data_IF_760334141676
#
_entry.id   IF_760334141676
#
_cell.length_a   1.000
_cell.length_b   1.000
_cell.length_c   1.000
_cell.angle_alpha   90.00
_cell.angle_beta   90.00
_cell.angle_gamma   90.00
#
_symmetry.space_group_name_H-M   'P 1'
#
loop_
_entity.id
_entity.type
_entity.pdbx_description
1 polymer ?
#
# COMPACT_ATOMS: atom_id res chain seq x y z
N UNK A 1 0.88 -6.70 -36.58
CA UNK A 1 0.63 -7.52 -35.45
C UNK A 1 0.04 -6.99 -34.37
N UNK A 2 -0.76 -6.98 -33.80
CA UNK A 2 -1.87 -6.75 -32.28
C UNK A 2 -0.67 -6.38 -31.58
N UNK A 3 -0.70 -5.28 -30.80
CA UNK A 3 0.31 -5.11 -29.27
C UNK A 3 0.22 -5.71 -28.71
N UNK A 4 1.24 -6.71 -28.30
CA UNK A 4 0.46 -7.43 -26.72
C UNK A 4 0.60 -7.12 -25.51
N UNK A 5 -0.82 -7.78 -24.61
CA UNK A 5 -0.94 -7.46 -23.50
C UNK A 5 0.13 -7.14 -22.48
N UNK A 6 -0.27 -6.25 -21.75
CA UNK A 6 0.53 -5.98 -20.06
C UNK A 6 1.29 -7.59 -20.02
N UNK A 7 0.13 -8.86 -19.28
CA UNK A 7 0.67 -9.87 -18.84
C UNK A 7 1.44 -10.59 -19.98
N UNK A 8 1.27 -10.47 -21.13
CA UNK A 8 1.79 -10.96 -22.40
C UNK A 8 3.11 -11.04 -22.44
N UNK A 9 3.53 -9.46 -21.82
CA UNK A 9 4.66 -8.85 -22.02
C UNK A 9 5.62 -9.44 -20.46
N UNK A 10 4.92 -9.38 -19.26
CA UNK A 10 5.16 -9.91 -18.23
C UNK A 10 5.75 -11.09 -18.17
N UNK A 11 5.06 -12.07 -18.90
CA UNK A 11 5.36 -13.27 -19.25
C UNK A 11 6.35 -13.88 -20.20
N UNK A 12 6.33 -12.91 -20.72
CA UNK A 12 7.79 -12.93 -21.60
C UNK A 12 9.05 -12.84 -21.43
N UNK A 13 9.11 -12.12 -19.98
CA UNK A 13 10.11 -11.24 -19.18
C UNK A 13 11.09 -12.57 -18.94
N UNK A 14 12.58 -12.28 -19.33
CA UNK A 14 13.50 -12.95 -18.09
C UNK A 14 13.43 -12.40 -17.00
N UNK A 15 13.23 -13.37 -15.94
CA UNK A 15 13.66 -13.05 -14.54
C UNK A 15 15.00 -12.74 -14.21
N UNK A 16 15.28 -12.32 -13.18
CA UNK A 16 16.69 -12.61 -12.08
C UNK A 16 16.32 -13.60 -11.06
N UNK A 17 16.86 -13.99 -10.70
CA UNK A 17 16.74 -14.76 -9.34
C UNK A 17 17.05 -14.02 -8.13
N UNK A 18 15.94 -13.55 -7.22
CA UNK A 18 15.20 -12.93 -6.23
C UNK A 18 16.86 -12.32 -5.48
N UNK A 19 17.75 -13.63 -5.06
CA UNK A 19 18.98 -13.24 -4.67
C UNK A 19 19.72 -12.61 -5.39
N UNK A 20 19.97 -12.55 -6.38
CA UNK A 20 21.11 -11.71 -7.66
C UNK A 20 20.80 -10.00 -7.43
N UNK A 21 19.06 -10.18 -7.30
CA UNK A 21 18.38 -8.64 -7.49
C UNK A 21 18.91 -8.34 -6.06
N UNK A 22 18.64 -8.97 -4.88
CA UNK A 22 18.95 -8.59 -3.51
C UNK A 22 20.83 -8.00 -3.59
N UNK A 23 21.35 -8.82 -4.41
CA UNK A 23 23.08 -8.67 -4.21
C UNK A 23 23.21 -7.28 -5.21
N UNK A 24 22.39 -7.39 -5.78
CA UNK A 24 22.52 -5.91 -7.02
C UNK A 24 22.56 -4.65 -6.40
N UNK A 25 21.25 -4.57 -5.13
CA UNK A 25 21.22 -3.88 -3.68
C UNK A 25 22.10 -3.84 -3.10
N UNK A 26 23.20 -4.57 -3.29
CA UNK A 26 24.01 -5.18 -1.62
C UNK A 26 23.16 -5.41 -0.09
N UNK A 27 21.92 -5.77 -0.64
CA UNK A 27 21.34 -6.45 0.53
C UNK A 27 22.20 -8.38 0.53
N UNK A 28 22.68 -8.16 1.58
CA UNK A 28 23.14 -9.73 2.21
C UNK A 28 22.21 -10.31 2.17
N UNK A 29 22.58 -11.88 2.45
CA UNK A 29 21.83 -12.90 2.39
C UNK A 29 20.86 -13.17 3.86
N UNK A 30 20.76 -13.08 4.61
CA UNK A 30 20.84 -13.11 5.61
C UNK A 30 19.63 -12.05 6.19
N UNK A 31 19.87 -10.63 5.04
CA UNK A 31 18.32 -9.83 5.48
C UNK A 31 17.74 -10.49 4.50
N UNK A 32 17.58 -11.19 3.85
CA UNK A 32 16.35 -11.46 2.64
C UNK A 32 16.22 -13.04 2.79
N UNK A 33 14.31 -12.99 3.18
CA UNK A 33 14.30 -14.02 3.31
C UNK A 33 13.29 -14.53 1.55
N UNK A 34 13.47 -15.66 0.88
CA UNK A 34 13.04 -15.30 -0.65
C UNK A 34 11.44 -16.46 -0.60
N UNK A 35 10.71 -15.96 -0.86
CA UNK A 35 9.53 -16.47 -1.75
C UNK A 35 8.68 -16.93 -2.75
N UNK A 36 9.79 -18.09 -2.88
CA UNK A 36 10.07 -18.55 -4.79
C UNK A 36 10.94 -18.05 -4.93
N UNK A 37 11.05 -18.01 -6.56
CA UNK A 37 12.22 -17.60 -6.91
C UNK A 37 12.67 -15.91 -7.09
N UNK A 38 11.63 -15.47 -7.33
CA UNK A 38 11.37 -13.82 -7.97
C UNK A 38 11.02 -12.97 -7.25
N UNK A 39 10.57 -12.99 -5.40
CA UNK A 39 10.13 -12.26 -4.64
C UNK A 39 10.59 -12.82 -3.59
N UNK A 40 11.06 -11.54 -2.73
CA UNK A 40 11.38 -11.88 -1.14
C UNK A 40 11.24 -10.91 -0.39
N UNK A 41 10.96 -11.38 0.97
CA UNK A 41 11.06 -10.10 2.20
C UNK A 41 12.29 -9.42 2.48
N UNK A 42 12.16 -8.55 2.74
CA UNK A 42 13.66 -7.57 3.47
C UNK A 42 12.81 -7.47 4.87
N UNK A 43 14.23 -7.93 5.60
CA UNK A 43 14.51 -8.31 7.07
C UNK A 43 14.55 -6.61 7.26
N UNK A 44 13.89 -6.05 8.36
CA UNK A 44 13.51 -4.60 9.00
C UNK A 44 15.25 -4.24 9.69
N UNK A 45 16.19 -5.04 9.97
CA UNK A 45 17.78 -4.96 10.28
C UNK A 45 18.61 -4.29 9.32
N UNK A 46 17.92 -4.71 8.01
CA UNK A 46 18.40 -3.80 6.98
C UNK A 46 18.12 -2.25 7.09
N UNK A 47 17.69 -1.65 7.65
CA UNK A 47 17.58 -0.28 8.14
C UNK A 47 18.98 0.21 8.71
N UNK A 48 18.85 -0.15 9.84
CA UNK A 48 20.49 -0.34 10.97
C UNK A 48 21.41 -0.62 9.69
N UNK A 49 21.73 -1.90 9.04
CA UNK A 49 22.81 -2.35 8.43
C UNK A 49 22.75 -1.53 7.21
N UNK A 50 22.28 -0.76 6.74
CA UNK A 50 22.47 -0.29 5.64
C UNK A 50 22.76 1.55 5.73
N UNK A 51 22.46 1.92 6.80
CA UNK A 51 22.54 3.33 7.58
C UNK A 51 23.72 4.14 7.24
N UNK A 52 24.58 3.44 7.19
CA UNK A 52 26.43 3.95 7.00
C UNK A 52 26.42 3.97 5.48
N UNK A 53 25.57 3.85 4.52
CA UNK A 53 25.96 3.57 2.91
C UNK A 53 25.35 5.50 2.62
N UNK A 54 25.99 5.72 1.64
CA UNK A 54 25.64 6.96 0.97
C UNK A 54 24.50 7.23 0.46
N UNK A 55 23.56 7.90 1.07
CA UNK A 55 21.99 8.46 0.33
C UNK A 55 21.92 8.32 -0.73
N UNK A 56 21.08 7.70 -1.44
CA UNK A 56 20.91 8.04 -2.45
C UNK A 56 19.99 9.26 -2.86
N UNK A 57 19.62 10.03 -4.59
CA UNK A 57 18.22 10.82 -4.29
C UNK A 57 17.12 10.59 -4.61
N UNK A 58 16.62 11.11 -3.73
CA UNK A 58 15.14 10.81 -3.49
C UNK A 58 13.92 11.33 -4.29
N UNK A 59 13.88 10.51 -5.73
CA UNK A 59 12.74 11.24 -6.09
C UNK A 59 11.42 10.93 -6.46
N UNK A 60 10.13 11.75 -6.24
CA UNK A 60 8.69 11.60 -6.20
C UNK A 60 8.39 11.94 -7.40
N UNK A 61 7.53 10.85 -7.90
CA UNK A 61 6.68 10.80 -8.81
C UNK A 61 5.30 11.34 -8.83
N UNK A 62 4.70 12.68 -8.87
CA UNK A 62 3.28 12.55 -8.95
C UNK A 62 2.65 13.14 -10.40
N UNK A 63 1.31 13.85 -10.43
CA UNK A 63 0.59 14.18 -11.14
C UNK A 63 -0.31 15.36 -11.52
N UNK A 64 -0.22 16.06 -12.18
CA UNK A 64 -0.94 17.50 -11.62
C UNK A 64 -2.45 17.25 -11.41
N UNK A 65 -3.08 16.04 -11.77
CA UNK A 65 -4.60 15.94 -11.47
C UNK A 65 -4.87 15.10 -11.87
N UNK A 66 -5.78 14.17 -10.68
CA UNK A 66 -6.16 12.88 -11.28
C UNK A 66 -7.33 12.40 -12.39
N UNK A 67 -7.40 11.77 -13.17
CA UNK A 67 -8.39 11.38 -13.90
C UNK A 67 -8.98 9.84 -13.66
N UNK A 68 -9.96 9.74 -14.03
CA UNK A 68 -10.99 8.15 -14.41
C UNK A 68 -10.05 7.15 -14.81
N UNK A 69 -8.58 7.03 -15.34
CA UNK A 69 -8.22 6.68 -16.08
C UNK A 69 -6.69 6.55 -15.96
N UNK A 70 -6.65 7.30 -15.11
CA UNK A 70 -5.00 7.42 -14.21
C UNK A 70 -4.32 7.85 -15.13
N UNK A 71 -3.09 8.70 -14.75
CA UNK A 71 -1.66 9.77 -15.46
C UNK A 71 -0.83 9.10 -15.59
N UNK A 72 -0.54 7.66 -15.59
CA UNK A 72 0.50 6.59 -15.76
C UNK A 72 1.49 7.15 -14.82
N UNK A 73 1.90 7.77 -13.50
CA UNK A 73 2.63 7.84 -12.81
C UNK A 73 3.12 6.60 -12.48
N UNK A 74 2.54 5.33 -12.18
CA UNK A 74 3.57 4.38 -11.97
C UNK A 74 4.30 3.74 -13.00
N UNK A 75 3.73 3.73 -14.29
CA UNK A 75 4.65 3.85 -15.45
C UNK A 75 5.47 4.71 -15.74
N UNK A 76 5.25 6.13 -15.58
CA UNK A 76 6.85 7.30 -14.95
C UNK A 76 7.38 6.60 -14.61
N UNK A 77 7.54 5.91 -12.97
CA UNK A 77 7.88 5.99 -11.98
C UNK A 77 8.87 4.59 -12.29
N UNK A 78 8.31 3.49 -12.94
CA UNK A 78 8.87 2.23 -13.32
C UNK A 78 9.72 2.25 -14.67
N UNK A 79 9.16 3.22 -15.62
CA UNK A 79 10.21 3.37 -16.64
C UNK A 79 11.42 4.41 -16.58
N UNK A 80 11.81 5.33 -15.47
CA UNK A 80 12.26 5.98 -14.75
C UNK A 80 13.59 5.12 -14.31
N UNK A 81 12.94 4.41 -13.70
CA UNK A 81 14.15 3.54 -12.77
C UNK A 81 14.90 2.41 -13.80
N UNK A 82 14.23 1.99 -14.70
CA UNK A 82 14.39 1.35 -15.65
C UNK A 82 15.27 2.39 -16.39
N UNK A 83 15.36 3.49 -16.99
CA UNK A 83 16.25 4.57 -17.85
C UNK A 83 17.25 4.87 -17.17
N UNK A 84 17.23 4.87 -16.46
CA UNK A 84 18.43 5.06 -15.10
C UNK A 84 19.41 3.93 -15.45
N UNK A 85 19.05 2.93 -15.41
CA UNK A 85 19.83 1.57 -15.47
C UNK A 85 20.82 1.75 -17.07
N UNK A 86 19.99 1.72 -17.98
CA UNK A 86 20.40 2.17 -18.92
C UNK A 86 21.50 3.42 -18.84
N UNK A 87 21.43 4.59 -18.13
CA UNK A 87 22.59 5.59 -18.01
C UNK A 87 23.43 4.94 -17.35
N UNK A 88 23.77 3.86 -16.52
CA UNK A 88 24.68 3.44 -15.75
C UNK A 88 24.58 3.65 -14.57
N UNK A 89 23.37 4.35 -14.35
CA UNK A 89 22.76 4.12 -12.51
C UNK A 89 22.04 3.44 -11.91
N UNK A 90 22.52 3.32 -10.52
CA UNK A 90 22.01 2.23 -10.14
C UNK A 90 20.48 2.78 -9.36
N UNK A 91 19.09 2.36 -10.10
CA UNK A 91 18.01 2.94 -8.88
C UNK A 91 17.25 1.69 -8.82
N UNK A 92 16.67 2.06 -7.28
CA UNK A 92 15.58 1.29 -6.69
C UNK A 92 14.40 1.83 -6.33
N UNK A 93 13.31 1.36 -7.35
CA UNK A 93 11.76 1.88 -7.33
C UNK A 93 11.05 1.35 -5.71
N UNK A 94 10.59 2.49 -5.00
CA UNK A 94 9.71 2.17 -4.11
C UNK A 94 8.03 2.44 -4.58
N UNK A 95 7.44 1.26 -4.60
CA UNK A 95 5.76 1.26 -4.53
C UNK A 95 4.73 0.77 -3.81
N UNK A 96 3.40 1.12 -4.00
CA UNK A 96 2.53 0.46 -3.11
C UNK A 96 2.05 -0.88 -3.30
N UNK A 97 1.47 -2.04 -2.84
CA UNK A 97 1.40 -2.99 -2.69
C UNK A 97 -0.22 -2.74 -3.59
N UNK A 98 -0.42 -3.31 -4.58
CA UNK A 98 -1.67 -3.94 -4.96
C UNK A 98 -2.53 -4.26 -4.15
N UNK A 99 -4.44 -3.53 -4.20
CA UNK A 99 -5.30 -4.10 -3.62
C UNK A 99 -5.88 -4.91 -5.01
N UNK A 100 -6.63 -6.18 -4.54
CA UNK A 100 -7.50 -6.84 -5.30
C UNK A 100 -8.67 -6.32 -6.06
N UNK A 101 -9.31 -5.05 -5.27
CA UNK A 101 -10.69 -4.30 -5.49
C UNK A 101 -10.06 -3.59 -6.53
N UNK A 102 -9.01 -3.22 -6.65
CA UNK A 102 -8.74 -1.64 -7.52
C UNK A 102 -8.27 -2.69 -8.68
N UNK A 103 -7.51 -3.87 -8.87
CA UNK A 103 -7.36 -4.84 -9.86
C UNK A 103 -8.01 -5.12 -10.65
N UNK A 104 -9.17 -5.87 -9.74
CA UNK A 104 -9.94 -6.50 -10.74
C UNK A 104 -11.62 -5.13 -11.13
N UNK A 105 -10.97 -3.93 -10.55
CA UNK A 105 -12.15 -2.56 -10.76
C UNK A 105 -11.86 -2.01 -12.20
N UNK A 106 -11.86 -0.83 -12.09
CA UNK A 106 -11.42 0.26 -13.51
C UNK A 106 -10.39 0.48 -13.50
N UNK A 107 -9.21 0.64 -12.49
CA UNK A 107 -7.66 0.91 -12.40
C UNK A 107 -6.69 -0.20 -12.89
N UNK A 108 -7.11 -1.39 -13.03
CA UNK A 108 -6.21 -2.52 -13.26
C UNK A 108 -5.24 -2.71 -11.88
N UNK A 109 -4.15 -3.50 -12.19
CA UNK A 109 -2.90 -3.87 -11.28
C UNK A 109 -1.84 -2.04 -10.72
N UNK A 110 -1.66 -2.54 -9.61
CA UNK A 110 -0.24 -1.46 -9.48
C UNK A 110 1.16 -1.66 -9.91
N UNK A 111 1.14 -2.91 -10.62
CA UNK A 111 2.49 -3.21 -11.41
C UNK A 111 3.04 -1.93 -13.03
N UNK A 112 2.45 -1.22 -12.94
CA UNK A 112 2.83 -0.38 -14.26
C UNK A 112 1.68 -1.30 -15.13
N UNK A 113 2.25 -0.66 -16.61
CA UNK A 113 1.73 -1.22 -17.89
C UNK A 113 3.06 -1.46 -19.47
N UNK A 114 2.60 -1.89 -19.99
CA UNK A 114 3.26 -1.74 -21.09
C UNK A 114 4.46 -2.69 -20.61
N UNK A 115 5.95 -2.23 -21.20
CA UNK A 115 7.09 -2.41 -20.89
C UNK A 115 7.51 -1.55 -19.39
N UNK A 116 6.89 -1.13 -18.92
CA UNK A 116 7.40 -0.42 -17.54
C UNK A 116 6.57 -1.08 -16.67
N UNK A 117 7.04 -2.57 -16.01
CA UNK A 117 6.06 -3.01 -15.16
C UNK A 117 7.14 -3.62 -14.13
N UNK A 118 6.71 -3.67 -13.06
CA UNK A 118 7.36 -4.82 -11.58
C UNK A 118 6.70 -6.01 -11.86
N UNK A 119 7.56 -6.98 -11.82
CA UNK A 119 6.93 -8.64 -12.02
C UNK A 119 7.66 -9.70 -10.77
N UNK A 120 7.08 -10.91 -10.74
CA UNK A 120 6.21 -11.34 -11.71
C UNK A 120 4.69 -10.23 -11.36
N UNK A 121 4.03 -10.14 -12.10
CA UNK A 121 3.02 -9.53 -13.02
C UNK A 121 1.50 -10.25 -11.58
N UNK A 122 1.01 -11.11 -11.76
CA UNK A 122 0.21 -12.15 -11.22
C UNK A 122 0.27 -11.67 -9.85
N UNK A 123 1.98 -12.78 -8.96
CA UNK A 123 2.01 -12.53 -8.07
C UNK A 123 1.99 -11.11 -7.25
N UNK A 124 2.20 -9.95 -7.82
CA UNK A 124 2.07 -8.55 -7.37
C UNK A 124 0.65 -8.37 -7.28
N UNK A 125 -0.17 -8.29 -8.40
CA UNK A 125 -1.89 -7.99 -8.34
C UNK A 125 -2.67 -8.82 -7.38
N UNK A 126 -1.90 -9.88 -7.05
CA UNK A 126 -3.11 -11.05 -6.16
C UNK A 126 -2.85 -10.90 -5.02
N UNK A 127 -1.94 -11.98 -4.30
CA UNK A 127 -1.44 -11.98 -3.03
C UNK A 127 -0.43 -11.53 -2.32
N UNK A 128 0.59 -11.73 -3.23
CA UNK A 128 1.80 -11.38 -3.00
C UNK A 128 2.34 -12.71 -2.00
N UNK A 129 2.56 -11.97 -0.67
CA UNK A 129 3.29 -12.51 0.15
C UNK A 129 2.47 -12.52 1.39
N UNK A 130 1.07 -12.36 1.19
CA UNK A 130 -0.23 -12.26 1.82
C UNK A 130 -0.23 -10.86 2.81
N UNK A 131 0.47 -9.57 2.76
CA UNK A 131 0.41 -8.64 2.84
C UNK A 131 -1.14 -8.04 3.90
N UNK A 132 -1.83 -7.92 2.10
CA UNK A 132 -3.43 -7.43 2.73
C UNK A 132 -3.94 -8.34 3.40
N UNK A 133 -3.81 -9.61 3.17
CA UNK A 133 -4.53 -10.46 3.87
C UNK A 133 -4.25 -10.47 5.35
N UNK A 134 -2.98 -10.56 5.90
CA UNK A 134 -2.62 -9.86 7.11
C UNK A 134 -3.46 -8.92 8.08
N UNK A 135 -3.49 -7.38 6.84
CA UNK A 135 -4.37 -6.36 7.41
C UNK A 135 -5.64 -6.58 7.56
N UNK A 136 -6.23 -7.03 6.40
CA UNK A 136 -7.61 -7.61 6.33
C UNK A 136 -7.94 -8.31 7.70
N UNK A 137 -6.99 -9.53 8.27
CA UNK A 137 -7.28 -10.31 9.54
C UNK A 137 -6.72 -9.67 11.07
N UNK A 138 -6.03 -8.34 10.89
CA UNK A 138 -5.74 -7.79 11.82
C UNK A 138 -6.60 -7.00 12.55
N UNK A 139 -7.52 -6.05 11.02
CA UNK A 139 -8.13 -5.41 10.93
C UNK A 139 -9.79 -5.76 11.88
N UNK A 140 -10.58 -6.99 11.11
CA UNK A 140 -11.63 -7.96 11.50
C UNK A 140 -11.62 -8.37 12.65
N UNK A 141 -10.43 -9.16 13.11
CA UNK A 141 -9.94 -9.27 14.41
C UNK A 141 -10.68 -8.38 15.36
N UNK A 142 -10.00 -6.98 15.75
CA UNK A 142 -10.22 -6.13 16.20
C UNK A 142 -11.75 -5.51 16.23
N UNK A 143 -12.41 -5.91 14.94
CA UNK A 143 -13.84 -6.06 14.82
C UNK A 143 -14.44 -7.31 15.93
N UNK A 144 -13.99 -8.30 15.85
CA UNK A 144 -14.40 -9.14 15.80
C UNK A 144 -14.61 -8.95 18.11
N UNK A 145 -13.14 -8.75 18.17
CA UNK A 145 -13.16 -8.22 19.71
C UNK A 145 -14.02 -7.20 20.14
N UNK A 146 -14.33 -5.92 19.42
CA UNK A 146 -15.10 -5.23 19.95
C UNK A 146 -17.26 -5.89 19.94
N UNK A 147 -17.13 -6.58 19.02
CA UNK A 147 -18.68 -7.40 19.49
C UNK A 147 -18.72 -8.50 20.15
N UNK A 148 -17.54 -9.03 20.65
CA UNK A 148 -17.68 -9.89 21.84
C UNK A 148 -17.02 -8.82 22.82
N UNK A 149 -16.55 -7.73 23.08
CA UNK A 149 -16.73 -7.37 24.68
C UNK A 149 -17.96 -6.49 24.42
N UNK A 150 -19.09 -5.86 23.18
CA UNK A 150 -20.52 -5.81 23.75
C UNK A 150 -21.07 -6.90 24.57
N UNK A 151 -21.02 -8.15 23.76
CA UNK A 151 -21.96 -8.93 23.88
C UNK A 151 -21.65 -9.85 25.83
N UNK A 152 -20.34 -9.63 25.88
CA UNK A 152 -19.79 -9.61 27.27
C UNK A 152 -19.83 -8.92 28.24
N UNK A 153 -20.57 -7.81 28.31
CA UNK A 153 -21.43 -6.88 29.19
C UNK A 153 -20.81 -5.63 28.98
N UNK A 154 -20.56 -5.28 28.17
CA UNK A 154 -19.64 -3.72 27.40
C UNK A 154 -18.98 -3.19 28.68
N UNK A 155 -18.39 -3.80 29.73
CA UNK A 155 -17.41 -3.03 30.59
C UNK A 155 -16.99 -1.71 30.42
N UNK A 156 -16.30 -1.60 28.87
CA UNK A 156 -16.11 -0.09 28.66
C UNK A 156 -16.87 0.99 28.56
N UNK A 157 -18.08 0.33 28.69
CA UNK A 157 -19.65 1.06 28.38
C UNK A 157 -18.99 2.11 26.93
N UNK A 158 -19.32 0.69 26.00
CA UNK A 158 -19.23 1.73 24.38
C UNK A 158 -20.43 2.00 23.75
N UNK A 159 -20.86 2.91 23.46
CA UNK A 159 -21.94 3.42 22.73
C UNK A 159 -22.31 2.60 21.61
N UNK A 160 -23.17 1.92 21.94
CA UNK A 160 -23.62 0.74 20.24
C UNK A 160 -23.46 1.51 18.79
N UNK A 161 -24.37 3.09 18.86
CA UNK A 161 -24.73 3.98 18.01
C UNK A 161 -23.60 4.68 17.39
N UNK A 162 -22.14 4.52 18.68
CA UNK A 162 -21.01 5.65 18.37
C UNK A 162 -19.86 4.58 17.71
N UNK A 163 -20.21 3.91 17.29
CA UNK A 163 -18.61 2.83 16.65
C UNK A 163 -18.69 2.74 15.51
N UNK A 164 -17.26 3.68 15.51
CA UNK A 164 -16.59 3.63 14.30
C UNK A 164 -15.63 3.43 14.04
N UNK A 165 -15.81 1.83 14.32
CA UNK A 165 -14.20 0.57 13.67
C UNK A 165 -15.71 -0.36 12.74
N UNK A 166 -15.47 -0.62 11.65
CA UNK A 166 -16.20 -1.32 10.30
C UNK A 166 -15.29 -2.44 10.50
N UNK A 167 -15.59 -3.17 9.64
CA UNK A 167 -14.98 -4.55 9.09
C UNK A 167 -13.88 -4.52 7.63
N UNK A 168 -13.51 -5.11 7.08
CA UNK A 168 -12.73 -4.96 5.55
C UNK A 168 -12.51 -6.27 4.93
N UNK A 169 -12.84 -5.89 3.45
CA UNK A 169 -12.45 -6.91 2.25
C UNK A 169 -11.35 -6.54 1.30
N UNK A 170 -11.09 -7.10 0.72
CA UNK A 170 -9.70 -6.62 -0.15
C UNK A 170 -10.51 -6.87 -1.72
N UNK A 171 -12.07 -7.09 -1.75
CA UNK A 171 -12.50 -6.81 -2.67
C UNK A 171 -14.01 -6.05 -2.88
N UNK A 172 -14.05 -5.19 -4.07
CA UNK A 172 -14.96 -4.17 -3.89
C UNK A 172 -16.28 -5.21 -4.14
N UNK A 173 -17.49 -4.75 -2.71
CA UNK A 173 -18.50 -5.92 -2.67
C UNK A 173 -19.42 -4.87 -2.47
N UNK A 174 -19.83 -3.90 -3.03
CA UNK A 174 -21.57 -2.45 -2.81
C UNK A 174 -22.55 -3.53 -1.91
N UNK A 175 -22.82 -4.41 -1.98
CA UNK A 175 -23.67 -4.86 -0.86
C UNK A 175 -23.34 -5.33 0.68
N UNK A 176 -21.82 -5.38 0.70
CA UNK A 176 -21.52 -5.08 2.05
C UNK A 176 -21.19 -3.88 2.95
N UNK A 177 -21.98 -2.53 2.25
CA UNK A 177 -21.58 -1.62 2.51
C UNK A 177 -22.35 -1.12 3.68
N UNK A 178 -23.50 -1.36 3.77
CA UNK A 178 -24.40 -1.30 5.31
C UNK A 178 -25.06 -2.46 5.10
N UNK A 179 -24.78 -3.52 6.39
CA UNK A 179 -25.24 -4.56 6.62
C UNK A 179 -25.51 -4.37 8.88
N UNK A 180 -26.31 -5.26 8.94
CA UNK A 180 -26.71 -6.11 10.57
C UNK A 180 -25.80 -7.01 10.69
N UNK A 181 -25.06 -6.87 11.44
CA UNK A 181 -24.20 -8.18 12.30
C UNK A 181 -25.05 -8.95 13.53
N UNK A 182 -24.97 -9.47 14.14
CA UNK A 182 -25.34 -10.40 15.42
C UNK A 182 -26.58 -10.62 15.47
N UNK A 183 -27.56 -10.69 14.09
CA UNK A 183 -28.72 -11.71 13.82
C UNK A 183 -28.49 -12.92 14.40
N UNK A 184 -29.83 -13.51 14.63
CA UNK A 184 -29.97 -14.99 15.10
C UNK A 184 -30.31 -14.93 16.65
N UNK A 185 -29.97 -15.79 17.02
CA UNK A 185 -30.03 -16.73 18.79
C UNK A 185 -28.98 -15.39 19.63
N UNK A 186 -29.54 -15.42 21.16
CA UNK A 186 -28.34 -14.33 21.89
C UNK A 186 -27.03 -14.69 21.68
N UNK A 187 -26.35 -15.84 21.53
CA UNK A 187 -25.01 -16.06 21.11
C UNK A 187 -24.51 -15.63 20.04
N UNK A 188 -24.87 -15.10 19.10
CA UNK A 188 -24.77 -15.02 18.14
C UNK A 188 -24.09 -12.97 18.12
N UNK A 189 -24.44 -12.54 19.10
CA UNK A 189 -24.23 -11.26 19.63
C UNK A 189 -25.14 -9.96 19.54
N UNK A 190 -24.39 -8.86 19.32
CA UNK A 190 -25.70 -7.73 20.10
C UNK A 190 -26.26 -7.11 18.53
N UNK A 191 -27.17 -7.18 17.88
CA UNK A 191 -27.75 -6.58 17.00
C UNK A 191 -26.96 -5.29 16.52
N UNK A 192 -26.28 -4.51 15.60
CA UNK A 192 -25.83 -3.80 15.30
C UNK A 192 -25.67 -3.55 13.92
N UNK A 193 -26.18 -2.10 13.24
CA UNK A 193 -25.69 -1.71 12.04
C UNK A 193 -24.03 -1.51 11.50
N UNK A 194 -23.29 -2.05 10.80
CA UNK A 194 -22.30 -2.00 10.42
C UNK A 194 -21.86 -1.96 9.08
N UNK A 195 -20.82 -2.53 8.80
CA UNK A 195 -20.52 -2.69 7.08
C UNK A 195 -18.78 -3.19 6.72
N UNK A 196 -18.91 -3.16 5.68
CA UNK A 196 -17.48 -3.70 5.10
C UNK A 196 -16.77 -2.56 4.25
N UNK A 197 -15.17 -1.87 4.43
CA UNK A 197 -14.54 -0.95 3.69
C UNK A 197 -13.58 -1.80 3.02
N UNK A 198 -12.91 -1.44 2.24
CA UNK A 198 -11.70 -2.41 1.10
C UNK A 198 -10.51 -1.83 1.90
N UNK A 199 -9.86 -2.67 2.38
CA UNK A 199 -8.22 -3.50 2.93
C UNK A 199 -7.54 -2.41 2.66
N UNK A 200 -7.49 -1.53 1.54
CA UNK A 200 -6.22 0.02 1.42
C UNK A 200 -6.98 0.74 2.05
N UNK A 201 -8.32 1.11 2.68
CA UNK A 201 -8.47 1.89 3.38
C UNK A 201 -8.80 2.30 4.98
N UNK A 202 -8.36 0.78 5.28
CA UNK A 202 -7.76 0.55 6.95
C UNK A 202 -7.02 1.39 7.21
N UNK A 203 -7.41 1.90 9.03
CA UNK A 203 -6.56 2.64 9.82
C UNK A 203 -5.44 1.72 9.92
N UNK A 204 -5.12 0.25 10.04
CA UNK A 204 -4.45 -0.76 10.21
C UNK A 204 -3.62 -0.92 9.22
N UNK A 205 -3.88 -0.12 7.70
CA UNK A 205 -2.93 -0.09 6.59
C UNK A 205 -2.63 1.16 6.62
N UNK A 206 -2.59 2.30 6.99
CA UNK A 206 -2.06 3.35 7.37
C UNK A 206 -1.08 3.08 8.51
N UNK A 207 -1.32 2.46 9.52
CA UNK A 207 -0.68 2.40 10.49
C UNK A 207 0.91 1.47 9.97
N UNK A 208 0.54 0.62 9.12
CA UNK A 208 1.58 -0.67 8.64
C UNK A 208 2.47 0.90 7.83
N UNK A 209 1.75 1.71 6.80
CA UNK A 209 2.55 2.10 5.89
C UNK A 209 3.53 3.41 6.67
N UNK A 210 2.81 3.94 7.91
CA UNK A 210 3.79 4.81 8.42
C UNK A 210 4.85 4.72 9.27
N UNK A 211 4.82 2.73 10.01
CA UNK A 211 5.36 2.67 11.38
C UNK A 211 6.98 2.29 10.97
N UNK A 212 7.71 2.26 11.72
CA UNK A 212 9.40 2.46 11.40
C UNK A 212 9.81 1.16 12.21
N UNK A 213 9.25 0.33 12.77
CA UNK A 213 9.42 -0.75 13.82
C UNK A 213 8.30 -1.42 13.92
N UNK A 214 8.59 -2.84 14.21
CA UNK A 214 7.58 -3.47 15.12
C UNK A 214 6.73 -3.16 16.33
N UNK A 215 7.64 -2.28 17.28
CA UNK A 215 7.39 -1.43 18.37
C UNK A 215 6.59 -0.77 18.06
N UNK A 216 6.56 0.13 16.90
CA UNK A 216 6.10 1.58 16.35
C UNK A 216 4.64 1.08 16.27
N UNK A 217 4.61 0.18 15.37
CA UNK A 217 3.30 -0.75 14.69
C UNK A 217 3.05 -0.71 16.03
N UNK A 218 2.99 -1.62 16.87
CA UNK A 218 2.49 -2.14 18.19
C UNK A 218 1.68 -1.01 18.74
N UNK A 219 2.42 0.11 19.17
CA UNK A 219 1.82 1.81 19.99
C UNK A 219 0.99 1.67 18.92
N UNK A 220 1.06 2.04 17.39
CA UNK A 220 0.29 2.45 16.90
C UNK A 220 -0.81 2.05 16.52
N UNK A 221 -0.97 0.68 16.33
CA UNK A 221 -2.02 -0.23 16.87
C UNK A 221 -3.37 -0.01 18.00
N UNK A 222 -2.55 0.12 18.69
CA UNK A 222 -2.89 0.23 20.47
C UNK A 222 -3.73 1.05 20.56
N UNK A 223 -3.47 2.59 19.94
CA UNK A 223 -4.31 3.97 19.97
C UNK A 223 -5.40 3.92 18.76
N UNK A 224 -5.33 3.25 18.02
CA UNK A 224 -7.30 3.23 16.93
C UNK A 224 -7.81 3.12 17.98
N UNK A 225 -8.63 4.08 17.93
CA UNK A 225 -9.97 4.73 18.37
C UNK A 225 -11.09 3.63 17.40
N UNK A 226 -12.15 2.91 18.18
CA UNK A 226 -13.12 1.99 17.82
C UNK A 226 -13.99 2.31 17.72
N UNK A 227 -14.33 2.93 18.34
CA UNK A 227 -16.00 4.38 19.25
C UNK A 227 -15.76 5.08 20.11
N UNK A 228 -16.77 4.96 20.81
CA UNK A 228 -16.92 6.43 22.11
C UNK A 228 -17.39 5.55 23.21
N UNK A 229 -17.57 6.00 24.46
CA UNK A 229 -18.76 5.77 25.62
C UNK A 229 -19.67 6.40 25.56
N UNK A 230 -20.86 6.13 26.26
CA UNK A 230 -21.94 7.00 26.37
C UNK A 230 -21.79 8.38 26.87
N UNK A 231 -20.68 8.30 27.54
CA UNK A 231 -19.93 9.58 28.20
C UNK A 231 -18.98 10.13 27.08
N UNK A 232 -19.01 9.74 25.66
CA UNK A 232 -18.24 10.49 24.63
C UNK A 232 -16.88 10.57 24.64
N UNK A 233 -16.18 9.83 25.35
CA UNK A 233 -14.93 9.18 25.85
C UNK A 233 -14.16 8.12 24.97
N UNK A 234 -13.42 8.49 23.93
CA UNK A 234 -12.75 7.59 23.08
C UNK A 234 -12.56 6.28 23.36
N UNK A 235 -12.90 5.31 22.96
CA UNK A 235 -12.32 4.05 22.87
C UNK A 235 -11.08 3.29 22.39
N UNK A 236 -10.23 2.71 22.56
CA UNK A 236 -9.21 2.52 21.92
C UNK A 236 -9.07 0.77 21.63
N UNK A 237 -7.94 0.57 20.92
CA UNK A 237 -7.69 -0.84 20.65
C UNK A 237 -7.16 -1.55 21.77
N UNK A 238 -6.51 -0.17 22.38
CA UNK A 238 -5.55 -1.26 23.43
C UNK A 238 -6.19 -1.74 24.46
N UNK A 239 -7.32 -0.79 24.75
CA UNK A 239 -8.64 -1.05 26.26
C UNK A 239 -9.32 -2.40 25.54
N UNK A 240 -9.32 -2.31 24.39
CA UNK A 240 -9.89 -3.94 23.89
C UNK A 240 -8.96 -5.18 24.07
N UNK A 241 -7.38 -4.76 24.13
CA UNK A 241 -6.35 -5.86 24.52
C UNK A 241 -6.18 -6.37 23.39
N UNK A 242 -6.35 -5.85 21.84
CA UNK A 242 -6.34 -6.09 20.58
C UNK A 242 -4.98 -5.89 20.67
N UNK A 243 -4.15 -4.70 20.31
CA UNK A 243 -2.93 -4.17 19.53
C UNK A 243 -1.60 -5.01 19.47
N UNK A 244 -1.77 -5.63 20.91
CA UNK A 244 -0.88 -7.45 20.72
C UNK A 244 -0.94 -8.27 19.49
N UNK A 245 -2.21 -8.99 19.80
CA UNK A 245 -2.63 -9.78 18.70
C UNK A 245 -2.77 -8.71 17.25
N UNK A 246 -2.87 -8.17 17.07
CA UNK A 246 -3.00 -7.02 15.75
C UNK A 246 -1.36 -7.33 15.20
N UNK A 247 -0.63 -6.81 16.17
CA UNK A 247 0.97 -7.03 15.94
C UNK A 247 1.33 -8.38 15.69
N UNK A 248 1.10 -8.90 15.92
CA UNK A 248 1.96 -10.81 16.01
C UNK A 248 0.95 -11.28 14.39
N UNK A 249 -0.55 -10.70 14.09
CA UNK A 249 -1.00 -11.22 12.46
C UNK A 249 -0.46 -10.37 11.44
N UNK A 250 0.34 -8.86 12.01
CA UNK A 250 1.16 -8.53 11.09
C UNK A 250 2.30 -8.57 10.94
N UNK A 251 2.92 -9.64 11.71
CA UNK A 251 4.49 -9.47 11.97
C UNK A 251 5.28 -9.61 11.03
N UNK A 252 4.85 -10.45 9.56
CA UNK A 252 5.59 -10.59 8.35
C UNK A 252 5.26 -9.54 7.72
N UNK A 253 3.88 -9.14 7.95
CA UNK A 253 3.37 -7.72 6.79
C UNK A 253 4.24 -6.77 6.90
N UNK A 254 5.02 -6.36 8.11
CA UNK A 254 6.12 -5.03 8.01
C UNK A 254 6.95 -5.07 7.51
N UNK A 255 7.06 -6.18 7.18
CA UNK A 255 8.69 -6.33 6.31
C UNK A 255 8.45 -6.15 4.72
N UNK A 256 8.83 -5.27 3.99
CA UNK A 256 9.25 -4.86 2.60
C UNK A 256 9.34 -5.80 1.57
N UNK A 257 8.61 -5.90 0.45
CA UNK A 257 8.81 -7.42 -0.57
C UNK A 257 9.68 -6.89 -1.46
N UNK A 258 10.94 -7.43 -2.08
CA UNK A 258 11.68 -7.26 -2.88
C UNK A 258 11.15 -7.83 -4.10
N UNK A 259 11.22 -7.06 -5.33
CA UNK A 259 10.72 -7.52 -6.49
C UNK A 259 12.40 -6.51 -7.85
N UNK A 260 11.20 -7.27 -8.94
CA UNK A 260 12.36 -6.47 -10.04
C UNK A 260 11.40 -5.80 -11.12
N UNK A 261 11.85 -5.12 -11.92
CA UNK A 261 11.25 -4.69 -13.43
C UNK A 261 11.41 -5.66 -14.26
N UNK A 262 10.41 -5.65 -15.67
CA UNK A 262 10.78 -5.96 -16.59
C UNK A 262 12.21 -6.47 -16.88
N UNK A 263 13.03 -5.03 -16.96
CA UNK A 263 14.70 -4.60 -17.21
C UNK A 263 15.44 -4.78 -15.87
N UNK A 264 14.91 -5.69 -15.13
CA UNK A 264 15.57 -6.39 -13.31
C UNK A 264 16.23 -5.22 -12.82
N UNK A 265 15.49 -3.65 -12.62
CA UNK A 265 15.83 -2.86 -11.80
C UNK A 265 14.75 -3.13 -10.32
N UNK A 266 15.92 -3.27 -9.22
CA UNK A 266 14.83 -3.60 -8.42
C UNK A 266 13.93 -2.57 -7.95
N UNK A 267 12.78 -3.10 -7.33
CA UNK A 267 11.71 -2.69 -6.76
C UNK A 267 11.20 -3.36 -5.53
N UNK A 268 11.38 -2.16 -4.13
CA UNK A 268 10.69 -2.24 -3.11
C UNK A 268 9.11 -2.35 -3.30
N UNK A 269 8.52 -3.41 -2.90
CA UNK A 269 6.72 -3.48 -3.12
C UNK A 269 6.47 -3.34 -1.62
N UNK A 270 5.64 -2.43 -0.85
CA UNK A 270 5.72 -2.59 0.48
C UNK A 270 3.54 -1.09 1.40
N UNK A 271 3.08 -2.10 1.69
CA UNK A 271 1.70 -1.12 2.00
C UNK A 271 1.44 -0.83 0.89
N UNK A 272 -0.12 -0.52 1.17
CA UNK A 272 -0.97 -0.09 0.37
C UNK A 272 -1.80 0.51 0.93
N UNK A 273 -1.75 1.75 1.24
CA UNK A 273 -2.71 2.63 1.59
C UNK A 273 -3.04 3.37 0.44
N UNK A 274 -4.51 4.30 0.18
CA UNK A 274 -5.42 5.12 -0.32
C UNK A 274 -5.12 6.34 0.00
N UNK A 275 -4.57 7.14 -1.33
CA UNK A 275 -4.26 8.45 -1.00
C UNK A 275 -5.38 9.61 -0.59
N UNK A 276 -6.66 8.77 -0.36
CA UNK A 276 -7.86 9.76 0.20
C UNK A 276 -8.04 9.29 1.97
N UNK A 277 -7.61 8.38 1.74
CA UNK A 277 -7.66 8.03 3.65
C UNK A 277 -7.01 8.31 4.13
N UNK A 278 -5.25 8.31 3.74
CA UNK A 278 -3.95 7.52 4.36
C UNK A 278 -2.86 9.12 3.50
N UNK A 279 -1.80 8.88 3.65
CA UNK A 279 -0.72 9.25 2.71
C UNK A 279 -0.74 8.87 1.19
N UNK A 280 -1.21 7.70 0.97
CA UNK A 280 -1.07 7.35 -0.33
C UNK A 280 0.38 6.73 -1.17
N UNK A 281 1.00 6.35 -0.11
CA UNK A 281 2.58 6.33 -1.23
C UNK A 281 2.84 5.11 -0.24
N UNK A 282 4.18 4.45 -0.90
CA UNK A 282 4.59 3.49 0.04
C UNK A 282 4.83 3.29 1.21
N UNK A 283 5.57 2.36 1.86
CA UNK A 283 5.74 2.84 3.22
C UNK A 283 7.09 3.08 3.98
N UNK A 284 7.24 3.87 4.92
CA UNK A 284 8.44 4.72 5.49
C UNK A 284 9.75 3.65 5.20
N UNK A 285 9.39 2.36 6.02
CA UNK A 285 10.76 1.14 5.86
C UNK A 285 11.07 1.06 4.48
N UNK A 286 10.21 0.43 3.74
CA UNK A 286 10.32 0.69 2.17
C UNK A 286 11.47 1.57 1.57
N UNK A 287 11.11 3.32 2.25
CA UNK A 287 12.26 4.08 1.70
C UNK A 287 13.38 4.12 2.75
N UNK A 288 13.20 4.12 3.99
CA UNK A 288 14.49 3.75 4.77
C UNK A 288 15.39 2.82 4.43
N UNK A 289 14.93 1.47 3.56
CA UNK A 289 15.96 1.01 3.56
C UNK A 289 16.20 1.12 2.28
N UNK A 290 15.69 1.87 0.73
CA UNK A 290 15.83 2.13 -0.32
C UNK A 290 16.62 3.76 -0.58
N UNK A 291 16.79 4.02 0.42
CA UNK A 291 17.46 5.25 0.28
C UNK A 291 18.78 4.64 0.30
N UNK A 292 19.19 3.81 0.77
CA UNK A 292 20.97 3.53 1.24
C UNK A 292 20.98 2.10 0.23
N UNK A 293 20.25 2.07 -0.93
CA UNK A 293 20.63 1.07 -2.31
C UNK A 293 20.75 1.11 -3.60
N UNK A 294 21.28 2.62 -3.51
CA UNK A 294 21.72 2.76 -4.99
C UNK A 294 21.87 4.38 -5.14
N UNK A 295 21.94 4.82 -6.17
CA UNK A 295 22.59 6.02 -5.91
C UNK A 295 20.79 7.23 -6.12
N UNK A 296 19.84 6.45 -6.85
CA UNK A 296 18.50 6.53 -6.97
C UNK A 296 17.38 6.14 -6.48
N UNK A 297 16.74 6.96 -5.47
CA UNK A 297 15.28 6.16 -4.92
C UNK A 297 13.99 6.82 -5.70
N UNK A 298 13.21 5.75 -6.68
CA UNK A 298 12.35 6.41 -7.02
C UNK A 298 10.64 6.46 -6.85
N UNK A 299 10.13 7.22 -6.00
CA UNK A 299 8.89 6.54 -5.28
C UNK A 299 7.82 7.20 -5.70
N UNK A 300 6.36 7.28 -6.03
CA UNK A 300 5.30 7.82 -6.41
C UNK A 300 4.67 8.19 -5.40
N UNK A 301 3.61 9.47 -5.69
CA UNK A 301 2.83 9.54 -4.38
C UNK A 301 1.50 9.73 -5.20
N UNK A 302 0.06 8.98 -4.73
CA UNK A 302 -1.15 8.77 -4.81
C UNK A 302 -1.57 9.64 -5.58
N UNK A 303 -3.02 9.62 -6.95
CA UNK A 303 -3.60 10.79 -7.23
C UNK A 303 -2.60 11.96 -7.70
N UNK A 304 -3.16 13.52 -7.40
CA UNK A 304 -2.67 14.24 -8.17
C UNK A 304 -1.79 14.86 -6.95
N UNK A 305 -0.81 16.47 -7.36
CA UNK A 305 -0.02 16.51 -6.41
C UNK A 305 -1.10 17.27 -5.52
N UNK A 306 -1.95 17.80 -5.66
CA UNK A 306 -3.17 18.41 -4.85
C UNK A 306 -3.50 17.66 -3.55
N UNK A 307 -3.46 16.13 -3.81
CA UNK A 307 -3.71 15.34 -2.59
C UNK A 307 -2.51 14.24 -2.66
N UNK A 308 -1.95 13.88 -3.52
CA UNK A 308 -0.82 12.55 -3.14
C UNK A 308 0.62 13.25 -2.61
N UNK A 309 0.90 13.94 -3.53
CA UNK A 309 2.03 14.94 -3.11
C UNK A 309 2.09 15.77 -1.95
N UNK A 310 1.06 16.40 -1.91
CA UNK A 310 0.89 17.24 -0.59
C UNK A 310 1.39 16.19 0.76
N UNK A 311 0.12 15.05 1.08
CA UNK A 311 0.48 14.22 2.12
C UNK A 311 1.63 13.43 2.18
N UNK A 312 2.43 13.16 1.06
CA UNK A 312 3.99 12.71 0.87
C UNK A 312 5.34 14.07 1.70
N UNK A 313 4.68 15.04 1.31
CA UNK A 313 5.41 15.85 2.12
C UNK A 313 5.10 15.88 3.89
N UNK A 314 3.42 16.22 3.85
CA UNK A 314 3.29 16.87 5.57
C UNK A 314 3.27 15.30 5.88
N UNK A 315 3.04 14.39 5.65
CA UNK A 315 3.41 13.25 6.30
C UNK A 315 4.37 12.35 6.39
N UNK A 316 4.37 11.49 5.26
CA UNK A 316 5.34 10.25 5.11
C UNK A 316 6.69 10.81 4.93
N UNK A 317 6.88 12.37 4.55
CA UNK A 317 8.40 12.82 4.65
C UNK A 317 9.23 13.99 6.14
N UNK A 318 7.65 13.45 7.02
CA UNK A 318 7.75 13.85 8.64
C UNK A 318 8.27 12.79 9.18
N UNK A 319 7.44 12.32 9.07
CA UNK A 319 8.03 10.70 9.79
C UNK A 319 8.69 10.20 9.18
N UNK A 320 9.62 9.72 8.14
CA UNK A 320 10.39 9.23 7.96
C UNK A 320 11.61 10.03 8.25
N UNK A 321 11.66 11.70 8.05
CA UNK A 321 12.64 12.16 8.12
C UNK A 321 13.20 12.76 6.69
N UNK A 322 13.08 11.65 5.84
CA UNK A 322 13.52 11.97 4.68
C UNK A 322 12.76 13.12 3.85
N UNK A 323 13.77 14.14 2.82
CA UNK A 323 13.96 14.94 2.35
C UNK A 323 13.95 14.78 0.95
N UNK A 324 12.98 14.69 -0.19
CA UNK A 324 13.26 14.01 -1.96
C UNK A 324 14.08 15.42 -2.35
N UNK A 325 15.42 14.87 -3.54
CA UNK A 325 16.15 15.80 -4.06
C UNK A 325 15.18 16.34 -5.25
N UNK A 326 13.91 16.00 -5.74
CA UNK A 326 13.63 16.20 -7.03
C UNK A 326 11.99 15.72 -6.80
N UNK A 327 11.04 16.53 -8.09
CA UNK A 327 9.94 15.82 -8.35
C UNK A 327 9.61 16.13 -9.53
N UNK A 328 9.19 14.58 -9.83
CA UNK A 328 8.74 14.29 -11.38
C UNK A 328 7.26 14.61 -11.28
N UNK A 329 6.75 15.61 -12.30
CA UNK A 329 4.88 15.65 -12.36
C UNK A 329 4.68 15.00 -13.66
N UNK A 330 4.21 14.40 -13.77
CA UNK A 330 2.99 14.03 -15.09
C UNK A 330 2.31 14.89 -15.04
N UNK A 331 2.42 15.30 -16.69
CA UNK A 331 0.87 16.12 -17.18
C UNK A 331 0.70 15.46 -18.49
N UNK A 332 -1.06 14.79 -18.10
CA UNK A 332 -1.13 14.41 -19.61
C UNK A 332 -1.79 15.85 -20.32
N UNK A 333 -2.39 15.62 -21.41
CA UNK A 333 -3.29 16.11 -22.00
C UNK A 333 -4.64 15.82 -21.81
N UNK A 334 -4.77 14.62 -21.45
CA UNK A 334 -6.42 14.11 -21.15
C UNK A 334 -6.24 15.00 -19.56
N UNK A 335 -5.23 14.70 -18.67
CA UNK A 335 -5.91 15.27 -17.76
C UNK A 335 -5.99 17.25 -17.71
N UNK A 336 -5.34 18.18 -18.33
CA UNK A 336 -5.37 19.55 -18.77
C UNK A 336 -6.82 19.37 -19.42
N UNK A 337 -7.57 18.22 -20.53
CA UNK A 337 -8.42 18.77 -21.19
C UNK A 337 -9.60 18.18 -20.51
N UNK A 338 -9.59 17.36 -19.23
CA UNK A 338 -10.69 16.55 -18.33
C UNK A 338 -11.00 18.13 -16.94
N UNK A 339 -10.44 18.87 -16.85
CA UNK A 339 -10.03 19.62 -15.36
C UNK A 339 -10.49 21.17 -16.31
N UNK A 340 -10.29 21.55 -17.36
CA UNK A 340 -10.32 22.97 -18.57
C UNK A 340 -11.77 23.19 -18.10
N UNK A 341 -12.96 22.24 -18.00
CA UNK A 341 -14.31 22.42 -18.11
C UNK A 341 -15.17 22.32 -19.80
N UNK A 342 -14.10 22.48 -20.66
CA UNK A 342 -14.58 22.96 -22.18
C UNK A 342 -14.39 22.00 -22.14
N UNK A 343 -14.48 20.61 -22.22
CA UNK A 343 -13.68 19.35 -22.74
C UNK A 343 -14.74 17.93 -22.03
N UNK A 344 -15.80 17.63 -23.03
CA UNK A 344 -15.65 16.28 -22.18
C UNK A 344 -15.30 14.83 -22.24
N UNK A 345 -14.95 14.32 -21.47
CA UNK A 345 -13.77 12.68 -22.20
C UNK A 345 -14.91 12.03 -22.12
N UNK A 346 -15.04 11.61 -23.41
CA UNK A 346 -15.94 10.82 -24.08
C UNK A 346 -15.73 9.38 -23.83
N UNK A 347 -16.82 8.39 -23.42
CA UNK A 347 -16.89 7.09 -22.60
C UNK A 347 -15.84 6.30 -23.71
N UNK A 348 -15.72 6.72 -24.95
CA UNK A 348 -15.00 5.92 -26.18
C UNK A 348 -13.79 5.57 -25.62
N UNK A 349 -13.31 6.72 -24.80
CA UNK A 349 -11.66 6.53 -24.64
C UNK A 349 -11.47 5.28 -23.56
N UNK A 350 -12.43 4.96 -22.63
CA UNK A 350 -12.95 3.34 -21.80
C UNK A 350 -12.65 2.23 -22.59
N UNK A 351 -13.07 2.38 -23.64
CA UNK A 351 -13.60 1.01 -24.88
C UNK A 351 -12.17 0.68 -25.47
N UNK A 352 -10.99 1.17 -25.76
CA UNK A 352 -9.61 1.35 -26.26
C UNK A 352 -8.94 0.27 -24.91
N UNK A 353 -8.95 -0.18 -23.96
CA UNK A 353 -8.38 -0.72 -22.70
C UNK A 353 -8.89 -2.34 -22.58
N UNK A 354 -10.08 -2.69 -23.29
CA UNK A 354 -10.00 -4.13 -22.92
C UNK A 354 -8.85 -5.04 -23.95
#
# INVERSE_FOLDING_TARGET
>A
MPMPTALEIARAATLKPIADVAEDIGLPPWLVQPYGEHVAKIDLKAIEELADRPRAKYVVVTAVTPTPLGEGKTTTTVGLGQAMRHIGKRATISLRQASMGPTFGIKGGAAGGGYSQVVPFEMLNLHLTGDMHAVTAAHNMLSAMLDNHLYQGNKLGIDQHNITWRRVLDVNDRALRNIVVGLGAAADGVPRQTGFDITAASEAMAVLALSTSLHDMRARLGRIVVGYTTAGEPVTAEQLKAGGAMTVIMREAIRPNLLQTLENTPAIVHAGPFGNVAHGNSSVVGDMIGIHTGDFLITEAGFGADMGAERFFNIKCRVSGLKPDAAVVVTTVRALKAHSGKHRIGRASCRERV
#
